data_IF_103992436771
#
_entry.id   IF_103992436771
#
_cell.length_a   1.000
_cell.length_b   1.000
_cell.length_c   1.000
_cell.angle_alpha   90.00
_cell.angle_beta   90.00
_cell.angle_gamma   90.00
#
_symmetry.space_group_name_H-M   'P 1'
#
loop_
_entity.id
_entity.type
_entity.pdbx_description
1 polymer ?
#
# COMPACT_ATOMS: atom_id res chain seq x y z
N UNK A 1 13.62 -14.65 10.30
CA UNK A 1 13.44 -15.95 8.70
C UNK A 1 14.62 -17.02 9.17
N UNK A 2 14.17 -18.30 9.42
CA UNK A 2 14.89 -19.58 9.20
C UNK A 2 15.16 -20.30 8.39
N UNK A 3 16.34 -20.57 7.70
CA UNK A 3 17.25 -21.03 6.27
C UNK A 3 16.53 -20.48 5.07
N UNK A 4 16.64 -19.15 5.08
CA UNK A 4 16.18 -18.68 4.11
C UNK A 4 14.82 -18.35 3.62
N UNK A 5 13.63 -18.76 4.69
CA UNK A 5 12.01 -19.17 3.93
C UNK A 5 11.53 -17.33 4.58
N UNK A 6 10.98 -17.13 3.95
CA UNK A 6 9.64 -16.00 4.50
C UNK A 6 8.35 -16.34 4.47
N UNK A 7 8.21 -16.26 5.75
CA UNK A 7 6.30 -16.46 5.50
C UNK A 7 5.83 -15.09 5.37
N UNK A 8 4.95 -15.19 4.47
CA UNK A 8 3.96 -14.20 4.06
C UNK A 8 2.75 -14.71 4.19
N UNK A 9 1.96 -13.61 4.54
CA UNK A 9 0.54 -13.52 4.50
C UNK A 9 -0.16 -12.67 3.52
N UNK A 10 -0.98 -12.76 2.88
CA UNK A 10 -2.41 -12.55 1.83
C UNK A 10 -3.18 -12.23 2.86
N UNK A 11 -3.50 -11.06 3.62
CA UNK A 11 -4.92 -10.51 4.63
C UNK A 11 -5.85 -9.82 3.90
N UNK A 12 -7.63 -10.67 4.41
CA UNK A 12 -8.76 -9.80 3.53
C UNK A 12 -9.85 -9.69 4.60
N UNK A 13 -9.37 -8.29 5.49
CA UNK A 13 -10.01 -8.03 6.41
C UNK A 13 -11.97 -8.02 5.96
N UNK A 14 -12.29 -7.87 6.89
CA UNK A 14 -14.37 -7.65 6.36
C UNK A 14 -13.82 -5.51 5.89
N UNK A 15 -13.82 -5.23 5.49
CA UNK A 15 -14.28 -3.65 4.87
C UNK A 15 -15.52 -3.36 4.96
N UNK A 16 -15.76 -2.32 5.82
CA UNK A 16 -16.48 -1.28 5.93
C UNK A 16 -16.48 0.16 4.73
N UNK A 17 -17.31 -0.12 3.32
CA UNK A 17 -17.25 1.31 2.56
C UNK A 17 -16.97 2.48 3.54
N UNK A 18 -16.22 3.45 3.38
CA UNK A 18 -16.05 5.04 3.80
C UNK A 18 -15.73 4.77 5.49
N UNK A 19 -16.03 3.86 6.07
CA UNK A 19 -15.49 3.81 7.40
C UNK A 19 -14.21 3.52 7.97
N UNK A 20 -13.13 4.40 7.51
CA UNK A 20 -11.37 4.53 7.54
C UNK A 20 -10.97 4.10 8.98
N UNK A 21 -12.11 4.44 10.16
CA UNK A 21 -12.00 3.56 11.71
C UNK A 21 -12.16 2.63 11.98
N UNK A 22 -13.29 2.16 11.51
CA UNK A 22 -13.77 0.81 11.73
C UNK A 22 -12.37 -0.38 10.95
N UNK A 23 -12.15 0.33 9.54
CA UNK A 23 -11.41 -0.78 8.66
C UNK A 23 -10.00 -0.55 9.28
N UNK A 24 -9.45 0.96 10.15
CA UNK A 24 -8.16 0.65 10.87
C UNK A 24 -7.90 0.06 11.75
N UNK A 25 -9.32 -0.43 12.49
CA UNK A 25 -9.18 -1.26 13.62
C UNK A 25 -9.22 -2.54 13.49
N UNK A 26 -10.02 -3.30 12.27
CA UNK A 26 -10.03 -4.59 11.46
C UNK A 26 -8.31 -4.75 10.89
N UNK A 27 -8.20 -3.72 10.19
CA UNK A 27 -6.51 -4.46 9.78
C UNK A 27 -5.49 -4.45 10.79
N UNK A 28 -5.78 -3.66 11.64
CA UNK A 28 -4.75 -3.86 12.86
C UNK A 28 -4.96 -5.26 13.68
N UNK A 29 -6.04 -5.42 13.88
CA UNK A 29 -6.20 -6.83 14.06
C UNK A 29 -5.90 -7.77 13.19
N UNK A 30 -5.88 -7.54 11.77
CA UNK A 30 -5.48 -8.87 11.17
C UNK A 30 -4.02 -8.99 11.22
N UNK A 31 -3.52 -7.49 10.82
CA UNK A 31 -1.78 -7.37 11.19
C UNK A 31 -1.02 -8.32 12.46
N UNK A 32 -1.93 -8.28 13.69
CA UNK A 32 -1.57 -8.76 14.81
C UNK A 32 -1.52 -10.03 14.82
N UNK A 33 -2.64 -10.58 14.24
CA UNK A 33 -2.70 -12.23 14.18
C UNK A 33 -1.94 -12.88 12.99
N UNK A 34 -1.64 -12.07 11.79
CA UNK A 34 -0.69 -12.96 10.73
C UNK A 34 0.86 -12.75 11.85
N UNK A 35 1.04 -11.68 12.18
CA UNK A 35 2.37 -11.32 12.70
C UNK A 35 2.78 -12.28 13.85
N UNK A 36 1.52 -12.78 14.77
CA UNK A 36 1.87 -14.05 15.53
C UNK A 36 2.14 -15.57 15.05
N UNK A 37 1.38 -15.25 13.63
CA UNK A 37 1.84 -16.35 12.84
C UNK A 37 3.08 -16.34 12.09
N UNK A 38 4.09 -15.74 12.47
CA UNK A 38 4.97 -15.75 12.22
C UNK A 38 5.21 -14.79 11.11
N UNK A 39 4.59 -14.25 9.85
CA UNK A 39 4.62 -13.33 8.40
C UNK A 39 5.72 -12.14 8.79
N UNK A 40 6.45 -11.95 7.82
CA UNK A 40 7.35 -11.13 7.96
C UNK A 40 6.99 -10.13 6.57
N UNK A 41 6.06 -10.57 5.83
CA UNK A 41 5.37 -9.72 4.93
C UNK A 41 3.82 -10.06 5.18
N UNK A 42 3.85 -8.97 5.13
CA UNK A 42 1.44 -9.02 4.91
C UNK A 42 1.34 -8.04 4.20
N UNK A 43 0.35 -8.15 3.26
CA UNK A 43 -0.21 -7.82 1.89
C UNK A 43 -1.73 -8.00 2.16
N UNK A 44 -2.63 -6.40 2.31
CA UNK A 44 -3.82 -5.72 2.31
C UNK A 44 -4.32 -5.76 1.34
N UNK A 45 -6.13 -5.77 1.18
CA UNK A 45 -6.33 -5.26 -0.39
C UNK A 45 -6.14 -4.13 -0.76
N UNK A 46 -6.37 -3.67 -2.12
CA UNK A 46 -6.46 -2.51 -2.71
C UNK A 46 -7.31 -1.55 -2.15
N UNK A 47 -7.10 -0.32 -1.46
CA UNK A 47 -7.72 0.82 -1.10
C UNK A 47 -8.72 0.33 0.46
N UNK A 48 -7.84 -0.66 1.19
CA UNK A 48 -8.33 -1.28 2.48
C UNK A 48 -8.66 -0.37 3.25
N UNK A 49 -8.08 1.03 3.44
CA UNK A 49 -8.57 1.80 4.64
C UNK A 49 -9.66 2.77 3.86
N UNK A 50 -10.41 2.97 3.16
CA UNK A 50 -11.72 3.38 2.20
C UNK A 50 -13.08 2.57 2.23
N UNK A 51 -12.24 1.21 1.53
CA UNK A 51 -13.01 0.50 0.55
C UNK A 51 -12.84 0.80 -0.61
N UNK A 52 -13.01 0.07 -1.48
CA UNK A 52 -13.06 0.47 -3.15
C UNK A 52 -14.12 0.93 -4.05
N UNK A 53 -15.11 0.58 -3.24
CA UNK A 53 -16.59 1.21 -3.92
C UNK A 53 -16.86 2.48 -3.02
N UNK A 54 -15.88 3.57 -2.87
CA UNK A 54 -16.50 4.62 -2.45
C UNK A 54 -16.82 6.04 -3.52
N UNK A 55 -16.94 5.61 -4.53
CA UNK A 55 -17.25 6.35 -5.87
C UNK A 55 -16.74 7.69 -5.09
N UNK A 56 -17.68 8.86 -5.84
CA UNK A 56 -17.02 10.23 -5.79
C UNK A 56 -17.12 10.38 -3.97
N UNK A 57 -17.21 9.78 -3.16
CA UNK A 57 -16.82 10.10 -1.70
C UNK A 57 -15.04 10.38 -1.67
N UNK A 58 -14.15 9.65 -2.57
CA UNK A 58 -12.81 9.95 -2.81
C UNK A 58 -12.34 11.47 -2.96
N UNK A 59 -13.58 12.43 -3.61
CA UNK A 59 -12.87 13.62 -3.99
C UNK A 59 -13.49 14.33 -3.06
N UNK A 60 -13.73 13.48 -1.33
CA UNK A 60 -14.08 14.50 -0.28
C UNK A 60 -12.63 14.43 0.64
N UNK A 61 -12.65 15.70 0.88
CA UNK A 61 -11.28 15.90 1.59
C UNK A 61 -11.18 15.76 2.98
N UNK A 62 -12.87 15.08 3.55
CA UNK A 62 -12.73 14.91 4.64
C UNK A 62 -12.28 12.88 4.95
N UNK A 63 -12.61 12.53 3.88
CA UNK A 63 -12.11 11.05 3.21
C UNK A 63 -10.83 11.25 3.43
N UNK A 64 -10.23 11.85 2.67
CA UNK A 64 -8.54 11.48 1.92
C UNK A 64 -7.73 12.05 3.70
N UNK A 65 -8.35 12.94 4.39
CA UNK A 65 -7.78 13.00 5.37
C UNK A 65 -8.16 12.26 6.81
N UNK A 66 -9.11 11.52 6.81
CA UNK A 66 -9.54 10.35 7.26
C UNK A 66 -8.51 9.50 6.97
N UNK A 67 -8.04 9.46 5.72
CA UNK A 67 -7.99 7.60 5.12
C UNK A 67 -6.01 8.30 5.10
N UNK A 68 -5.21 9.50 5.58
CA UNK A 68 -4.49 9.88 5.91
C UNK A 68 -3.92 9.60 7.33
N UNK A 69 -4.92 9.73 7.96
CA UNK A 69 -4.88 9.54 9.72
C UNK A 69 -4.86 8.26 10.15
N UNK A 70 -5.52 7.51 9.00
CA UNK A 70 -5.45 5.89 9.37
C UNK A 70 -4.14 5.19 9.30
N UNK A 71 -3.41 5.85 7.99
CA UNK A 71 -2.41 4.98 7.68
C UNK A 71 -1.30 5.21 8.68
N UNK A 72 -1.07 6.44 9.36
CA UNK A 72 -0.08 6.99 10.39
C UNK A 72 -0.80 6.08 12.02
N UNK A 73 -2.33 5.69 12.11
CA UNK A 73 -2.07 4.98 13.60
C UNK A 73 -1.88 3.62 12.82
N UNK A 74 -1.93 3.21 11.78
CA UNK A 74 -1.82 1.84 11.30
C UNK A 74 -0.11 1.81 11.14
N UNK A 75 0.56 3.02 10.93
CA UNK A 75 1.99 2.65 10.83
C UNK A 75 2.67 2.88 12.23
N UNK A 76 1.88 3.78 13.18
CA UNK A 76 2.34 3.46 14.62
C UNK A 76 2.09 2.36 15.26
N UNK A 77 1.32 1.72 14.66
CA UNK A 77 0.71 0.01 15.36
C UNK A 77 1.83 -1.16 14.98
N UNK A 78 2.54 -0.96 13.83
CA UNK A 78 3.42 -1.53 13.50
C UNK A 78 5.18 -1.22 14.01
N UNK A 79 4.90 -0.30 15.12
CA UNK A 79 6.17 -0.47 16.01
C UNK A 79 6.63 -1.73 16.40
N UNK A 80 7.67 -1.75 16.86
CA UNK A 80 8.84 -3.15 17.41
C UNK A 80 7.40 -4.62 16.70
N UNK A 81 6.74 -4.38 15.48
CA UNK A 81 6.25 -5.81 15.19
C UNK A 81 7.70 -6.20 14.13
N UNK A 82 8.33 -6.99 13.76
CA UNK A 82 9.41 -8.01 12.75
C UNK A 82 8.31 -8.10 11.55
N UNK A 83 7.75 -7.22 11.25
CA UNK A 83 7.30 -7.34 10.09
C UNK A 83 7.13 -6.02 8.52
N UNK A 84 6.96 -6.22 7.62
CA UNK A 84 6.87 -4.97 6.48
C UNK A 84 5.00 -5.43 6.15
N UNK A 85 4.03 -4.49 5.89
CA UNK A 85 3.15 -4.09 5.54
C UNK A 85 2.84 -3.45 4.33
N UNK A 86 2.03 -4.05 3.50
CA UNK A 86 1.45 -3.14 2.36
C UNK A 86 -0.25 -2.47 2.74
N UNK A 87 -0.58 -1.48 2.44
CA UNK A 87 -1.51 -1.14 3.00
C UNK A 87 -2.13 -0.40 1.69
N UNK A 88 -3.65 -0.67 1.28
CA UNK A 88 -4.15 0.42 0.35
C UNK A 88 -4.46 1.78 0.95
N UNK A 89 -4.61 2.58 0.12
CA UNK A 89 -5.19 3.97 0.11
C UNK A 89 -5.14 4.73 -0.73
N UNK A 90 -6.29 5.53 -0.97
CA UNK A 90 -6.18 7.24 -1.89
C UNK A 90 -5.23 8.35 -1.17
N UNK A 91 -4.34 8.69 -2.36
CA UNK A 91 -3.41 9.34 -1.46
C UNK A 91 -3.19 10.64 -2.46
N UNK A 92 -3.48 12.17 -1.76
CA UNK A 92 -3.61 13.24 -2.92
C UNK A 92 -2.20 13.60 -2.70
N UNK A 93 -1.68 14.11 -4.11
CA UNK A 93 -0.24 14.69 -4.24
C UNK A 93 -0.40 16.17 -5.07
N UNK A 94 -0.46 16.85 -5.01
CA UNK A 94 0.04 17.96 -5.85
C UNK A 94 -1.44 18.45 -6.33
N UNK A 95 -3.01 18.00 -5.91
CA UNK A 95 -4.12 18.71 -6.39
C UNK A 95 -4.29 17.24 -7.37
N UNK A 96 -4.31 15.69 -6.97
CA UNK A 96 -4.16 14.57 -7.93
C UNK A 96 -4.58 13.77 -6.91
N UNK A 97 -5.44 12.88 -7.17
CA UNK A 97 -5.17 11.75 -6.23
C UNK A 97 -4.79 10.15 -6.79
N UNK A 98 -4.46 9.67 -6.01
CA UNK A 98 -3.76 8.63 -6.26
C UNK A 98 -4.07 7.48 -5.60
N UNK A 99 -4.65 6.27 -6.50
CA UNK A 99 -4.66 4.79 -5.28
C UNK A 99 -3.05 4.37 -5.31
N UNK A 100 -2.62 4.29 -4.22
CA UNK A 100 -1.66 3.85 -3.75
C UNK A 100 -1.74 2.41 -2.93
N UNK A 101 -0.73 1.49 -2.73
CA UNK A 101 -0.01 1.14 -1.79
C UNK A 101 1.26 1.61 -1.02
N UNK A 102 0.75 1.54 0.65
CA UNK A 102 2.05 2.18 1.48
C UNK A 102 2.20 1.01 2.26
N UNK A 103 3.64 1.27 2.35
CA UNK A 103 5.03 0.62 2.69
C UNK A 103 4.84 0.62 4.55
N UNK A 104 4.48 -0.11 4.96
CA UNK A 104 5.01 0.25 6.59
C UNK A 104 5.14 -0.69 7.69
N UNK A 105 6.75 -0.05 8.65
CA UNK A 105 7.28 -1.14 9.02
C UNK A 105 7.69 -0.34 10.69
N UNK A 106 7.83 -0.77 11.30
CA UNK A 106 8.67 -0.31 13.08
C UNK A 106 8.38 1.30 13.29
N UNK A 107 6.98 1.09 13.14
CA UNK A 107 6.34 2.67 13.35
C UNK A 107 6.32 3.14 11.80
N UNK A 108 6.95 3.34 11.40
CA UNK A 108 7.26 4.26 9.65
C UNK A 108 6.54 3.86 8.75
N UNK A 109 5.93 5.00 7.75
CA UNK A 109 5.82 4.64 6.34
C UNK A 109 7.18 4.45 5.89
N UNK A 110 7.25 3.12 4.92
CA UNK A 110 9.00 4.05 4.53
C UNK A 110 8.65 4.30 2.59
N UNK A 111 7.36 4.35 2.25
CA UNK A 111 7.16 4.41 0.46
C UNK A 111 5.65 4.32 0.04
N UNK A 112 5.32 5.17 -0.88
CA UNK A 112 4.26 5.02 -1.36
C UNK A 112 4.22 4.69 -2.97
N UNK A 113 3.55 3.21 -3.42
CA UNK A 113 3.98 3.23 -4.66
C UNK A 113 2.34 3.26 -5.40
N UNK A 114 2.26 3.81 -6.20
CA UNK A 114 0.57 4.83 -7.17
C UNK A 114 1.00 2.97 -7.89
N UNK A 115 -0.72 3.28 -8.32
CA UNK A 115 -1.15 2.27 -9.22
C UNK A 115 -0.68 2.81 -10.66
N UNK A 116 -0.04 1.80 -11.48
CA UNK A 116 0.44 2.19 -12.65
C UNK A 116 -0.56 2.34 -14.04
N UNK A 117 -1.70 1.14 -13.75
CA UNK A 117 -2.93 0.98 -14.59
C UNK A 117 -4.20 1.20 -14.11
N UNK A 118 -4.53 2.28 -14.74
CA UNK A 118 -5.66 2.74 -14.23
C UNK A 118 -7.37 1.73 -14.92
N UNK A 119 -8.05 0.77 -14.12
CA UNK A 119 -8.63 0.08 -15.22
C UNK A 119 -9.83 0.92 -15.33
N UNK A 120 -10.70 1.31 -16.37
CA UNK A 120 -11.66 2.00 -17.23
C UNK A 120 -12.45 1.32 -18.06
N UNK A 121 -13.52 0.18 -17.09
CA UNK A 121 -14.05 -0.49 -18.62
C UNK A 121 -14.76 -1.20 -17.81
N UNK A 122 -16.15 -1.94 -17.93
CA UNK A 122 -17.13 -2.54 -17.08
C UNK A 122 -17.56 -1.89 -15.87
N UNK A 123 -17.57 -2.41 -15.40
CA UNK A 123 -17.85 -1.79 -13.37
C UNK A 123 -16.38 -0.86 -13.13
N UNK A 124 -15.69 -0.76 -14.14
CA UNK A 124 -14.32 -0.06 -13.28
C UNK A 124 -14.79 1.24 -13.48
N UNK A 125 -14.03 2.24 -12.94
CA UNK A 125 -14.37 3.41 -13.19
C UNK A 125 -12.79 4.77 -12.61
N UNK A 126 -11.88 4.30 -12.17
CA UNK A 126 -11.10 4.26 -11.63
C UNK A 126 -10.27 6.16 -12.02
N UNK A 127 -10.58 5.80 -13.23
CA UNK A 127 -10.11 7.05 -14.24
C UNK A 127 -10.68 8.16 -14.07
N UNK A 128 -12.25 8.31 -13.16
CA UNK A 128 -12.71 9.35 -13.31
C UNK A 128 -12.11 9.88 -11.68
N UNK A 129 -11.63 9.29 -10.98
CA UNK A 129 -11.04 9.67 -9.36
C UNK A 129 -9.20 9.66 -9.44
N UNK A 130 -8.78 8.90 -10.27
CA UNK A 130 -7.24 8.56 -9.73
C UNK A 130 -6.77 9.26 -11.19
N UNK A 131 -5.53 9.29 -10.82
CA UNK A 131 -4.13 9.61 -11.75
C UNK A 131 -3.56 8.64 -11.68
N UNK A 132 -2.83 8.07 -12.82
CA UNK A 132 -1.82 6.67 -13.19
C UNK A 132 -0.64 7.54 -12.25
N UNK A 133 0.19 6.56 -11.95
CA UNK A 133 1.33 6.47 -11.37
C UNK A 133 2.59 7.16 -11.96
N UNK A 134 3.05 7.95 -11.82
CA UNK A 134 4.37 8.59 -12.13
C UNK A 134 5.34 8.26 -12.64
N UNK A 135 5.93 8.51 -13.74
CA UNK A 135 7.84 8.02 -14.00
C UNK A 135 8.53 8.00 -12.81
N UNK A 136 8.50 9.35 -12.30
CA UNK A 136 9.51 10.09 -11.60
C UNK A 136 9.38 9.84 -9.59
N UNK A 137 10.25 9.24 -9.11
CA UNK A 137 10.15 9.24 -7.85
C UNK A 137 9.89 10.51 -7.08
N UNK A 138 9.26 11.14 -6.40
CA UNK A 138 8.40 11.98 -5.45
C UNK A 138 8.26 12.20 -4.15
N UNK A 139 8.33 13.47 -3.54
CA UNK A 139 8.04 13.20 -2.30
C UNK A 139 7.63 13.62 -1.75
N UNK A 140 6.70 12.86 -0.71
CA UNK A 140 5.51 13.04 0.03
C UNK A 140 5.29 13.82 1.52
N UNK A 141 4.72 14.80 1.90
CA UNK A 141 4.76 15.28 3.21
C UNK A 141 3.81 14.62 3.85
N UNK A 142 4.37 13.72 4.91
CA UNK A 142 3.44 13.39 5.64
C UNK A 142 3.55 13.64 7.24
N UNK A 143 2.84 14.58 7.65
CA UNK A 143 3.12 15.31 8.78
C UNK A 143 4.31 15.97 8.59
N UNK A 144 5.50 15.70 9.73
CA UNK A 144 6.67 15.92 9.77
C UNK A 144 8.34 15.47 8.96
N UNK A 145 7.48 13.85 8.52
CA UNK A 145 8.60 13.13 7.74
C UNK A 145 7.90 13.03 6.73
N UNK A 146 9.15 13.30 5.52
CA UNK A 146 8.80 12.77 3.61
C UNK A 146 9.38 11.59 3.21
N UNK A 147 8.40 11.35 2.90
CA UNK A 147 8.10 9.65 2.07
C UNK A 147 8.27 9.73 0.81
N UNK A 148 9.47 9.06 0.08
CA UNK A 148 9.42 8.61 -1.21
C UNK A 148 7.81 8.09 -1.87
N UNK A 149 7.14 8.57 -2.73
CA UNK A 149 6.35 7.63 -3.85
C UNK A 149 6.71 7.68 -5.21
N UNK A 150 6.61 6.37 -6.22
CA UNK A 150 7.03 6.30 -7.03
C UNK A 150 6.74 4.60 -7.33
N UNK A 151 6.36 4.48 -8.41
CA UNK A 151 5.87 2.97 -9.25
C UNK A 151 7.59 2.21 -9.32
N UNK A 152 8.65 2.56 -9.09
CA UNK A 152 9.59 1.56 -9.13
C UNK A 152 10.45 1.33 -7.37
N UNK A 153 9.51 1.91 -6.72
CA UNK A 153 10.27 1.45 -5.56
C UNK A 153 10.44 -0.01 -5.20
N UNK A 154 11.52 -0.10 -4.00
CA UNK A 154 12.06 -1.75 -3.56
C UNK A 154 12.41 -1.30 -2.40
N UNK A 155 11.85 -2.27 -1.74
CA UNK A 155 12.01 -2.63 -0.07
C UNK A 155 12.77 -3.75 0.06
N UNK A 156 13.58 -3.52 0.44
CA UNK A 156 14.99 -3.94 1.05
C UNK A 156 14.84 -4.14 2.71
N UNK A 157 15.06 -5.55 2.87
CA UNK A 157 15.34 -6.09 4.24
C UNK A 157 16.49 -5.71 4.26
N UNK A 158 16.92 -5.29 5.45
CA UNK A 158 18.40 -4.44 6.48
C UNK A 158 18.94 -6.00 6.79
N UNK A 159 17.96 -7.17 7.07
CA UNK A 159 18.74 -8.30 8.02
C UNK A 159 18.94 -9.31 7.04
N UNK A 160 18.70 -8.84 5.55
CA UNK A 160 18.33 -9.88 4.58
C UNK A 160 18.32 -9.52 3.30
N UNK A 161 19.81 -8.51 2.81
CA UNK A 161 19.68 -8.06 1.80
C UNK A 161 19.34 -8.17 0.49
N UNK A 162 19.30 -9.18 0.20
CA UNK A 162 19.00 -10.45 -0.66
C UNK A 162 17.41 -10.22 -1.00
N UNK A 163 16.65 -10.10 0.27
CA UNK A 163 15.22 -10.15 -0.04
C UNK A 163 14.42 -8.62 -0.23
N UNK A 164 14.62 -8.26 -1.55
CA UNK A 164 13.59 -7.39 -2.06
C UNK A 164 12.30 -7.54 -2.61
N UNK A 165 11.58 -6.74 -2.16
CA UNK A 165 9.94 -6.41 -2.54
C UNK A 165 9.66 -5.58 -3.31
N UNK A 166 9.39 -5.66 -4.61
CA UNK A 166 8.24 -5.16 -5.62
C UNK A 166 6.65 -4.93 -5.32
N UNK A 167 5.99 -4.06 -5.68
CA UNK A 167 4.92 -3.88 -5.06
C UNK A 167 3.96 -3.38 -6.99
N UNK A 168 3.24 -3.95 -6.94
CA UNK A 168 1.89 -3.64 -8.23
C UNK A 168 0.46 -4.12 -7.50
N UNK A 169 -0.31 -3.18 -8.12
CA UNK A 169 -1.77 -2.74 -7.56
C UNK A 169 -2.81 -3.41 -8.74
N UNK A 170 -3.29 -4.75 -8.52
CA UNK A 170 -4.70 -4.91 -9.30
C UNK A 170 -4.33 -5.00 -10.64
N UNK A 171 -4.96 -4.06 -11.66
CA UNK A 171 -4.74 -3.91 -13.27
C UNK A 171 -3.10 -4.34 -13.22
N UNK A 172 -2.50 -3.27 -12.81
CA UNK A 172 -1.09 -3.38 -13.04
C UNK A 172 -0.46 -4.82 -13.57
N UNK A 173 -0.98 -6.16 -13.00
CA UNK A 173 -1.01 -7.39 -13.12
C UNK A 173 -1.12 -7.77 -14.70
N UNK A 174 -2.37 -7.38 -15.43
CA UNK A 174 -2.74 -8.08 -16.54
C UNK A 174 -2.45 -6.77 -17.67
N UNK A 175 -1.65 -6.26 -17.59
CA UNK A 175 -1.22 -5.21 -18.43
C UNK A 175 -0.06 -6.14 -19.30
N UNK A 176 0.25 -5.46 -20.92
CA UNK A 176 1.34 -6.84 -21.48
C UNK A 176 2.39 -6.36 -20.86
N UNK A 177 3.08 -5.26 -19.99
CA UNK A 177 4.13 -4.62 -19.50
C UNK A 177 3.84 -4.18 -17.80
N UNK A 178 3.61 -5.57 -17.18
CA UNK A 178 3.71 -5.10 -15.69
C UNK A 178 4.24 -4.44 -14.64
N UNK A 179 4.55 -4.00 -14.07
CA UNK A 179 5.33 -2.99 -13.35
C UNK A 179 6.66 -4.39 -12.77
N UNK A 180 6.60 -5.66 -12.24
CA UNK A 180 6.85 -6.63 -11.62
C UNK A 180 7.94 -6.97 -12.50
N UNK A 181 7.85 -6.85 -14.25
CA UNK A 181 8.92 -6.79 -14.95
C UNK A 181 9.80 -6.05 -14.38
N UNK A 182 10.24 -5.11 -14.07
CA UNK A 182 10.86 -3.90 -14.05
C UNK A 182 11.65 -4.62 -13.00
N UNK A 183 10.68 -4.14 -11.77
CA UNK A 183 11.00 -4.84 -10.61
C UNK A 183 12.13 -5.78 -10.21
N UNK A 184 11.82 -6.69 -11.13
CA UNK A 184 12.36 -8.22 -11.19
C UNK A 184 13.84 -7.78 -11.89
N UNK A 185 14.03 -6.83 -13.04
CA UNK A 185 14.89 -7.10 -13.54
C UNK A 185 16.27 -5.43 -12.58
N UNK A 186 15.63 -4.74 -11.92
CA UNK A 186 16.00 -4.51 -11.08
C UNK A 186 16.48 -5.23 -9.31
N UNK A 187 16.11 -6.35 -9.58
CA UNK A 187 16.75 -7.30 -8.75
C UNK A 187 15.80 -7.73 -7.18
N UNK A 188 14.25 -7.48 -7.55
CA UNK A 188 13.13 -7.96 -6.42
C UNK A 188 13.06 -9.49 -6.62
N UNK A 189 12.38 -10.01 -6.06
CA UNK A 189 12.60 -11.32 -5.57
C UNK A 189 11.18 -12.06 -4.85
N UNK A 190 10.36 -10.81 -4.58
CA UNK A 190 8.79 -11.20 -4.20
C UNK A 190 8.29 -9.72 -4.81
#
# INVERSE_FOLDING_TARGET
MKQGFVKVAAVTPKIVVADTKENTALICAEIKKAEKEGAKIIVLPELCITGYTCSDLFLQEKMLREARQSLLEIAAFTFALDCIVFVGLPLEYNGKLYNVAAAVSNGKVLGFVPKTYLPNYNEFYEARHFTRGMDETVQVNLGEEVVPMGKKLLFTCQTMPELKIGVELCEDLWTPEPPSIRHALNGANV
#
